data_IF_341252789026
#
_entry.id   IF_341252789026
#
_cell.length_a   1.000
_cell.length_b   1.000
_cell.length_c   1.000
_cell.angle_alpha   90.00
_cell.angle_beta   90.00
_cell.angle_gamma   90.00
#
_symmetry.space_group_name_H-M   'P 1'
#
loop_
_entity.id
_entity.type
_entity.pdbx_description
1 polymer ?
#
# COMPACT_ATOMS: atom_id res chain seq x y z
N UNK A 1 0.43 15.66 -105.95
CA UNK A 1 -1.03 16.29 -106.92
C UNK A 1 -1.80 16.48 -105.08
N UNK A 2 -2.43 17.92 -105.09
CA UNK A 2 -2.76 19.26 -105.66
C UNK A 2 -3.75 19.75 -104.36
N UNK A 3 -3.58 21.40 -104.09
CA UNK A 3 -4.60 21.59 -103.27
C UNK A 3 -6.06 21.72 -103.85
N UNK A 4 -7.44 21.97 -103.04
CA UNK A 4 -7.34 22.19 -101.58
C UNK A 4 -9.25 22.61 -101.62
N UNK A 5 -9.65 23.27 -100.84
CA UNK A 5 -9.61 23.92 -99.86
C UNK A 5 -11.11 23.96 -99.10
N UNK A 6 -11.22 24.69 -97.85
CA UNK A 6 -12.48 25.48 -97.58
C UNK A 6 -12.59 25.28 -95.44
N UNK A 7 -12.65 26.68 -95.20
CA UNK A 7 -13.14 26.85 -93.93
C UNK A 7 -12.70 26.78 -92.82
N UNK A 8 -12.31 28.42 -92.40
CA UNK A 8 -12.07 28.32 -91.21
C UNK A 8 -13.43 29.10 -90.33
N UNK A 9 -13.09 29.66 -88.49
CA UNK A 9 -13.63 28.94 -87.18
C UNK A 9 -14.43 30.48 -86.60
N UNK A 10 -14.58 30.00 -85.52
CA UNK A 10 -14.00 30.77 -84.23
C UNK A 10 -14.11 29.75 -82.84
N UNK A 11 -13.68 30.25 -82.02
CA UNK A 11 -12.58 31.00 -81.64
C UNK A 11 -11.78 30.61 -80.42
N UNK A 12 -10.66 30.98 -79.79
CA UNK A 12 -9.84 30.44 -79.11
C UNK A 12 -10.49 31.09 -77.40
N UNK A 13 -9.51 30.52 -76.64
CA UNK A 13 -9.17 30.66 -75.89
C UNK A 13 -7.99 29.59 -74.98
N UNK A 14 -6.67 30.33 -74.79
CA UNK A 14 -5.70 29.08 -74.70
C UNK A 14 -5.41 29.62 -73.04
N UNK A 15 -3.81 29.07 -72.61
CA UNK A 15 -3.87 28.24 -71.72
C UNK A 15 -4.03 28.81 -70.42
N UNK A 16 -3.42 27.54 -69.19
CA UNK A 16 -2.96 28.13 -68.03
C UNK A 16 -2.39 26.32 -67.68
N UNK A 17 -1.07 25.43 -67.44
CA UNK A 17 -0.49 25.13 -66.31
C UNK A 17 -0.63 25.09 -64.85
N UNK A 18 -0.95 23.88 -64.26
CA UNK A 18 -1.22 23.85 -62.74
C UNK A 18 -1.15 22.14 -62.61
N UNK A 19 -0.28 21.38 -62.83
CA UNK A 19 0.06 20.13 -62.20
C UNK A 19 -0.53 20.50 -60.42
N UNK A 20 -1.49 20.11 -60.39
CA UNK A 20 -1.79 19.85 -58.65
C UNK A 20 -1.47 18.30 -58.56
N UNK A 21 -0.04 18.23 -57.74
CA UNK A 21 0.40 17.28 -56.79
C UNK A 21 -0.09 17.35 -55.75
N UNK A 22 -1.74 17.03 -55.70
CA UNK A 22 -2.40 16.63 -54.38
C UNK A 22 -1.75 15.86 -53.57
N UNK A 23 -0.35 16.08 -53.00
CA UNK A 23 0.47 15.61 -52.09
C UNK A 23 -1.13 14.99 -50.44
N UNK A 24 -1.38 14.02 -50.88
CA UNK A 24 -2.36 13.22 -49.96
C UNK A 24 -1.12 12.99 -49.08
N UNK A 25 -1.22 14.13 -48.23
CA UNK A 25 -0.52 13.86 -46.01
C UNK A 25 -1.77 13.40 -45.94
N UNK A 26 -2.29 11.98 -46.05
CA UNK A 26 -3.07 11.80 -45.47
C UNK A 26 -2.59 11.35 -44.23
N UNK A 27 -2.51 11.81 -43.56
CA UNK A 27 -1.72 11.66 -42.28
C UNK A 27 -2.38 10.36 -41.51
N UNK A 28 -1.63 9.54 -41.70
CA UNK A 28 -1.62 8.06 -41.32
C UNK A 28 -2.10 8.57 -39.68
N UNK A 29 -3.32 8.88 -39.24
CA UNK A 29 -3.83 8.83 -37.88
C UNK A 29 -3.26 7.21 -37.44
N UNK A 30 -2.53 7.17 -37.12
CA UNK A 30 -2.27 5.82 -36.18
C UNK A 30 -3.19 5.94 -35.12
N UNK A 31 -3.91 4.85 -34.82
CA UNK A 31 -4.72 4.16 -34.21
C UNK A 31 -4.15 4.37 -32.90
N UNK A 32 -3.45 5.28 -32.62
CA UNK A 32 -2.61 5.19 -30.95
C UNK A 32 -3.87 4.99 -29.99
N UNK A 33 -4.27 3.72 -29.72
CA UNK A 33 -4.68 3.56 -28.57
C UNK A 33 -4.59 4.25 -27.20
N UNK A 34 -5.18 5.14 -26.68
CA UNK A 34 -4.86 6.47 -26.45
C UNK A 34 -5.33 5.71 -24.88
N UNK A 35 -3.68 5.48 -24.36
CA UNK A 35 -3.57 4.52 -22.92
C UNK A 35 -2.89 5.18 -22.07
N UNK A 36 -3.34 4.87 -21.01
CA UNK A 36 -2.05 5.55 -19.73
C UNK A 36 -1.30 4.09 -18.99
N UNK A 37 0.35 4.54 -19.35
CA UNK A 37 1.09 3.41 -19.34
C UNK A 37 1.03 2.84 -18.00
N UNK A 38 1.10 4.20 -17.24
CA UNK A 38 1.70 3.78 -15.67
C UNK A 38 0.29 3.44 -15.18
N UNK A 39 -0.77 3.53 -15.22
CA UNK A 39 -2.71 3.77 -15.05
C UNK A 39 -3.59 2.89 -15.54
N UNK A 40 -3.90 1.55 -15.43
CA UNK A 40 -4.81 0.82 -15.87
C UNK A 40 -6.34 0.72 -16.01
N UNK A 41 -6.51 1.63 -14.70
CA UNK A 41 -7.56 2.07 -14.18
C UNK A 41 -7.91 3.80 -14.52
N UNK A 42 -8.35 3.90 -16.22
CA UNK A 42 -8.19 5.09 -16.15
C UNK A 42 -9.40 5.14 -17.25
N UNK A 43 -9.86 6.15 -17.71
CA UNK A 43 -10.46 6.57 -19.12
C UNK A 43 -9.84 7.70 -20.10
N UNK A 44 -9.44 7.63 -20.98
CA UNK A 44 -8.28 8.02 -21.90
C UNK A 44 -9.58 8.43 -23.38
N UNK A 45 -8.97 9.77 -23.60
CA UNK A 45 -9.68 10.18 -24.78
C UNK A 45 -8.56 10.40 -25.63
N UNK A 46 -8.46 10.82 -26.94
CA UNK A 46 -7.39 11.35 -28.11
C UNK A 46 -7.56 12.97 -28.19
N UNK A 47 -9.31 13.53 -27.67
CA UNK A 47 -9.57 15.12 -28.09
C UNK A 47 -8.99 15.47 -27.16
N UNK A 48 -7.91 15.34 -26.42
CA UNK A 48 -7.07 16.63 -25.27
C UNK A 48 -6.82 17.91 -25.97
N UNK A 49 -6.67 18.75 -25.20
CA UNK A 49 -5.85 20.05 -25.95
C UNK A 49 -4.73 19.75 -25.90
N UNK A 50 -4.69 20.33 -27.48
CA UNK A 50 -3.17 20.33 -28.11
C UNK A 50 -3.71 19.10 -29.18
N UNK A 51 -4.29 17.70 -28.89
CA UNK A 51 -4.41 17.15 -29.78
C UNK A 51 -3.31 15.79 -28.95
N UNK A 52 -3.57 15.63 -27.88
CA UNK A 52 -3.03 14.95 -26.77
C UNK A 52 -3.32 13.75 -26.27
N UNK A 53 -3.70 12.95 -25.86
CA UNK A 53 -3.84 12.22 -25.32
C UNK A 53 -4.32 12.39 -23.48
N UNK A 54 -5.53 12.86 -22.80
CA UNK A 54 -6.05 13.04 -22.18
C UNK A 54 -6.55 12.32 -21.67
N UNK A 55 -6.09 11.48 -19.64
CA UNK A 55 -6.79 10.46 -19.20
C UNK A 55 -7.17 10.97 -17.58
N UNK A 56 -8.05 10.36 -16.88
CA UNK A 56 -8.67 10.69 -15.93
C UNK A 56 -9.18 8.97 -15.18
N UNK A 57 -8.42 9.47 -14.14
CA UNK A 57 -8.54 8.19 -13.32
C UNK A 57 -10.23 7.62 -12.77
N UNK A 58 -10.48 6.63 -12.93
CA UNK A 58 -11.79 5.92 -12.72
C UNK A 58 -12.16 6.31 -11.21
N UNK A 59 -13.78 6.58 -11.19
CA UNK A 59 -14.28 7.43 -9.77
C UNK A 59 -13.97 8.77 -9.37
N UNK A 60 -12.99 9.29 -9.49
CA UNK A 60 -12.69 11.12 -9.45
C UNK A 60 -12.79 11.46 -10.39
N UNK A 61 -12.69 11.18 -11.65
CA UNK A 61 -12.17 12.06 -12.55
C UNK A 61 -11.06 13.39 -13.00
N UNK A 62 -10.33 12.78 -12.54
CA UNK A 62 -8.91 13.73 -11.90
C UNK A 62 -8.14 13.17 -12.99
N UNK A 63 -7.47 14.19 -14.25
CA UNK A 63 -6.88 14.23 -14.55
C UNK A 63 -5.56 13.79 -14.52
N UNK A 64 -4.92 12.60 -14.89
CA UNK A 64 -3.85 11.65 -14.77
C UNK A 64 -2.27 12.32 -15.54
N UNK A 65 -1.17 12.05 -14.83
CA UNK A 65 -0.13 12.07 -15.83
C UNK A 65 0.53 10.78 -15.88
N UNK A 66 0.41 10.62 -17.22
CA UNK A 66 0.88 9.26 -17.60
C UNK A 66 1.97 9.08 -17.92
N UNK A 67 3.03 10.12 -17.73
CA UNK A 67 4.27 9.98 -17.74
C UNK A 67 4.87 9.33 -16.58
N UNK A 68 4.34 9.27 -15.36
CA UNK A 68 4.55 9.51 -13.79
C UNK A 68 3.70 8.47 -13.27
N UNK A 69 4.02 8.11 -11.70
CA UNK A 69 3.00 6.74 -11.03
C UNK A 69 1.87 7.94 -10.75
N UNK A 70 0.45 7.36 -10.86
CA UNK A 70 -0.67 7.69 -9.99
C UNK A 70 -0.50 7.78 -8.69
N UNK A 71 -0.82 8.57 -8.07
CA UNK A 71 -1.64 8.31 -6.77
C UNK A 71 -2.19 7.54 -6.03
N UNK A 72 -1.32 6.94 -4.67
CA UNK A 72 -2.17 5.93 -4.13
C UNK A 72 -3.59 6.22 -3.78
N UNK A 73 -3.70 7.62 -3.73
CA UNK A 73 -5.66 7.61 -3.33
C UNK A 73 -6.06 7.75 -4.38
N UNK A 74 -5.80 8.09 -5.87
CA UNK A 74 -6.76 7.93 -7.26
C UNK A 74 -6.77 6.72 -7.02
N UNK A 75 -6.30 5.82 -7.00
CA UNK A 75 -5.90 4.36 -7.07
C UNK A 75 -6.73 3.53 -6.11
N UNK A 76 -6.69 3.68 -5.53
CA UNK A 76 -7.73 3.56 -4.54
C UNK A 76 -9.24 3.79 -4.60
N UNK A 77 -9.37 4.85 -4.95
CA UNK A 77 -10.84 5.32 -5.37
C UNK A 77 -10.80 4.95 -6.89
N UNK A 78 -10.48 4.65 -7.33
CA UNK A 78 -10.75 3.71 -8.52
C UNK A 78 -10.74 2.54 -8.66
N UNK A 79 -10.60 1.41 -7.66
CA UNK A 79 -10.17 0.73 -7.39
C UNK A 79 -11.93 0.08 -6.93
N UNK A 80 -12.43 1.33 -6.10
CA UNK A 80 -13.53 1.58 -5.13
C UNK A 80 -15.04 1.48 -6.24
N UNK A 81 -14.47 1.99 -7.08
CA UNK A 81 -15.27 2.15 -8.13
C UNK A 81 -15.77 1.36 -9.27
N UNK A 82 -14.51 0.80 -9.57
CA UNK A 82 -14.77 -0.47 -10.46
C UNK A 82 -15.67 -1.42 -10.03
N UNK A 83 -16.53 -1.80 -11.25
CA UNK A 83 -17.69 -2.37 -11.08
C UNK A 83 -17.50 -4.39 -10.25
N UNK A 84 -18.51 -4.57 -9.89
CA UNK A 84 -18.55 -5.97 -8.78
C UNK A 84 -17.87 -6.82 -9.17
N UNK A 85 -18.14 -7.27 -10.63
CA UNK A 85 -17.60 -8.23 -11.32
C UNK A 85 -16.11 -8.24 -11.48
N UNK A 86 -15.34 -7.04 -11.15
CA UNK A 86 -14.13 -7.21 -10.91
C UNK A 86 -13.67 -7.28 -9.81
N UNK A 87 -14.39 -7.40 -8.80
CA UNK A 87 -13.64 -8.16 -7.21
C UNK A 87 -14.70 -9.46 -7.32
N UNK A 88 -13.41 -10.52 -7.37
CA UNK A 88 -13.56 -11.93 -6.85
C UNK A 88 -13.69 -12.15 -5.49
N UNK A 89 -15.22 -12.32 -5.31
CA UNK A 89 -16.52 -12.28 -3.55
C UNK A 89 -15.52 -13.53 -2.93
N UNK A 90 -14.21 -13.14 -2.37
CA UNK A 90 -14.01 -14.19 -1.38
C UNK A 90 -14.58 -13.88 0.12
N UNK A 91 -15.29 -14.66 0.57
CA UNK A 91 -16.12 -14.91 1.49
C UNK A 91 -15.50 -14.62 3.01
N UNK A 92 -15.50 -14.15 4.10
CA UNK A 92 -14.79 -14.55 4.84
C UNK A 92 -15.64 -15.16 6.02
N UNK A 93 -14.73 -16.10 6.54
CA UNK A 93 -15.37 -16.57 7.70
C UNK A 93 -15.36 -16.30 9.03
N UNK A 94 -15.95 -16.81 9.95
CA UNK A 94 -16.11 -16.26 11.35
C UNK A 94 -14.66 -16.00 12.17
N UNK A 95 -13.78 -16.31 11.63
CA UNK A 95 -12.78 -16.00 12.31
C UNK A 95 -11.47 -14.77 11.72
N UNK A 96 -12.24 -14.41 10.50
CA UNK A 96 -11.76 -13.20 9.54
C UNK A 96 -11.74 -11.99 10.52
N UNK A 97 -10.67 -11.72 10.66
CA UNK A 97 -10.09 -10.53 11.44
C UNK A 97 -9.94 -9.80 10.06
N UNK A 98 -11.02 -9.06 9.28
CA UNK A 98 -10.82 -7.87 8.56
C UNK A 98 -9.85 -6.87 9.13
N UNK A 99 -8.55 -6.82 8.70
CA UNK A 99 -7.92 -5.78 8.89
C UNK A 99 -8.52 -4.72 7.71
N UNK A 100 -9.93 -3.69 8.10
CA UNK A 100 -10.69 -2.98 7.39
C UNK A 100 -10.36 -2.00 7.09
N UNK A 101 -8.81 -1.70 7.00
CA UNK A 101 -8.26 -0.26 7.09
C UNK A 101 -7.52 -0.11 5.89
N UNK A 102 -6.98 -1.03 5.22
CA UNK A 102 -6.45 -1.20 3.69
C UNK A 102 -7.37 -0.36 2.86
N UNK A 103 -8.78 -0.84 2.72
CA UNK A 103 -9.41 -0.77 1.21
C UNK A 103 -10.49 -0.04 1.51
N UNK A 104 -10.74 0.91 1.66
CA UNK A 104 -11.75 1.62 1.20
C UNK A 104 -11.83 3.29 0.41
N UNK A 105 -13.40 3.21 0.17
CA UNK A 105 -13.22 4.65 -0.73
C UNK A 105 -12.95 5.96 -0.24
N UNK A 106 -11.37 6.34 -0.54
CA UNK A 106 -10.74 7.65 0.07
C UNK A 106 -11.67 9.03 -0.68
N UNK A 107 -11.58 9.83 0.20
CA UNK A 107 -11.45 11.63 -0.19
C UNK A 107 -9.89 11.58 -0.36
N UNK A 108 -9.88 12.48 -1.63
CA UNK A 108 -8.79 12.88 -2.29
C UNK A 108 -8.80 14.54 -2.73
N UNK A 109 -7.57 15.20 -2.20
CA UNK A 109 -7.52 16.42 -3.23
C UNK A 109 -7.36 16.67 -4.08
N UNK A 110 -7.31 17.57 -4.87
CA UNK A 110 -7.45 17.94 -6.38
C UNK A 110 -6.50 17.20 -7.01
N UNK A 111 -4.91 17.60 -6.04
CA UNK A 111 -3.73 16.97 -6.42
C UNK A 111 -3.71 15.75 -6.61
N UNK A 112 -4.74 14.80 -6.15
CA UNK A 112 -4.98 13.38 -5.79
C UNK A 112 -4.41 12.38 -4.09
N UNK A 113 -3.73 13.47 -3.30
CA UNK A 113 -3.11 13.36 -2.43
C UNK A 113 -4.20 12.41 -1.13
N UNK A 114 -4.29 11.92 -0.13
CA UNK A 114 -5.28 11.83 0.81
C UNK A 114 -5.76 13.05 1.75
N UNK A 115 -7.08 13.27 1.94
CA UNK A 115 -7.53 14.10 2.40
C UNK A 115 -7.25 13.82 4.08
N UNK A 116 -6.87 14.37 5.33
CA UNK A 116 -6.33 13.84 6.40
C UNK A 116 -7.56 13.01 7.43
N UNK A 117 -8.44 13.57 6.79
CA UNK A 117 -9.69 13.46 7.65
C UNK A 117 -10.59 12.64 6.33
N UNK A 118 -10.84 11.13 6.79
CA UNK A 118 -11.47 10.40 6.02
C UNK A 118 -12.76 9.77 6.58
N UNK A 119 -13.97 10.41 5.78
CA UNK A 119 -15.60 9.36 6.18
C UNK A 119 -16.06 8.35 5.81
N UNK A 120 -16.93 7.49 5.91
CA UNK A 120 -17.45 6.77 5.57
C UNK A 120 -19.02 7.67 4.60
N UNK A 121 -19.62 7.17 3.82
CA UNK A 121 -20.61 7.31 3.64
C UNK A 121 -22.51 7.41 4.73
N UNK A 122 -21.86 7.66 6.12
CA UNK A 122 -22.68 7.38 7.24
C UNK A 122 -22.19 8.50 8.19
N UNK A 123 -21.47 8.41 8.90
CA UNK A 123 -21.06 9.32 10.19
C UNK A 123 -19.75 9.10 10.83
N UNK A 124 -18.69 8.19 10.53
CA UNK A 124 -17.80 7.75 10.89
C UNK A 124 -16.54 8.14 10.33
N UNK A 125 -16.20 8.70 11.04
CA UNK A 125 -14.67 9.42 10.48
C UNK A 125 -13.48 9.09 11.59
N UNK A 126 -12.38 8.96 10.87
CA UNK A 126 -10.84 8.43 10.90
C UNK A 126 -9.78 9.66 10.32
N UNK A 127 -8.97 9.64 11.13
CA UNK A 127 -7.49 10.36 10.63
C UNK A 127 -6.81 9.04 9.94
N UNK A 128 -5.96 9.75 8.68
CA UNK A 128 -4.66 9.07 7.87
C UNK A 128 -3.77 9.74 7.36
N UNK A 129 -2.51 9.30 7.36
CA UNK A 129 -1.29 9.76 7.40
C UNK A 129 -1.19 9.96 5.68
N UNK A 130 -0.54 10.14 4.86
CA UNK A 130 0.20 10.98 3.61
C UNK A 130 -0.22 9.33 2.90
N UNK A 131 -0.04 8.02 3.24
CA UNK A 131 -0.35 7.12 2.41
C UNK A 131 -1.81 6.48 2.71
N UNK A 132 -2.63 6.95 3.36
CA UNK A 132 -3.81 6.70 3.06
C UNK A 132 -4.08 5.71 4.29
N UNK A 133 -2.99 5.09 5.63
CA UNK A 133 -3.34 4.13 6.58
C UNK A 133 -3.84 5.08 7.57
N UNK A 134 -4.78 4.76 8.25
CA UNK A 134 -5.02 4.98 9.45
C UNK A 134 -4.88 5.51 10.61
N UNK A 135 -4.68 6.26 11.54
CA UNK A 135 -4.03 6.62 12.85
C UNK A 135 -4.59 6.81 14.03
N UNK A 136 -6.18 7.07 14.16
CA UNK A 136 -6.52 7.24 14.73
C UNK A 136 -7.80 6.25 14.70
N UNK A 137 -8.51 6.36 16.06
CA UNK A 137 -9.86 5.77 16.52
C UNK A 137 -10.77 6.08 15.16
N UNK A 138 -11.93 5.66 15.09
CA UNK A 138 -12.80 5.91 14.15
C UNK A 138 -13.64 6.84 15.41
N UNK A 139 -13.98 7.94 14.88
CA UNK A 139 -15.06 8.91 15.56
C UNK A 139 -16.59 9.56 14.68
N UNK A 140 -16.58 10.70 14.81
CA UNK A 140 -17.86 10.85 14.26
C UNK A 140 -17.61 12.26 13.29
N UNK A 141 -18.44 12.85 12.88
CA UNK A 141 -18.43 14.32 12.01
C UNK A 141 -17.16 15.26 12.62
N UNK A 142 -17.58 15.27 14.15
CA UNK A 142 -16.76 16.37 14.75
C UNK A 142 -15.89 16.04 15.01
N UNK A 143 -14.86 14.92 14.17
CA UNK A 143 -13.72 14.64 14.64
C UNK A 143 -12.74 15.22 13.30
N UNK A 144 -11.70 15.63 14.24
CA UNK A 144 -10.88 16.81 13.69
C UNK A 144 -9.22 16.28 13.02
N UNK A 145 -8.82 16.61 12.22
CA UNK A 145 -7.78 16.26 11.97
C UNK A 145 -7.14 17.29 11.10
N UNK A 146 -6.36 18.14 11.99
CA UNK A 146 -5.84 19.26 11.70
C UNK A 146 -4.66 19.18 10.45
N UNK A 147 -3.68 18.16 10.19
CA UNK A 147 -2.82 18.18 9.36
C UNK A 147 -3.08 16.13 8.96
N UNK A 148 -2.09 16.69 7.36
CA UNK A 148 -2.02 15.17 6.84
C UNK A 148 -0.61 14.62 7.00
N UNK A 149 -0.43 14.12 8.13
CA UNK A 149 0.81 14.11 8.68
C UNK A 149 1.50 13.01 7.69
N UNK A 150 2.79 13.31 7.77
CA UNK A 150 3.80 12.18 6.80
C UNK A 150 4.42 11.20 7.04
N UNK A 151 4.11 10.30 6.31
CA UNK A 151 4.95 8.84 5.99
C UNK A 151 6.51 8.71 5.64
N UNK A 152 6.90 8.79 6.61
CA UNK A 152 8.58 9.68 5.95
C UNK A 152 9.27 8.13 5.68
N UNK A 153 9.08 6.87 6.39
CA UNK A 153 9.82 5.69 6.14
C UNK A 153 8.84 4.41 6.30
N UNK A 154 9.00 3.64 4.98
CA UNK A 154 8.17 2.77 4.73
C UNK A 154 8.97 1.09 4.73
N UNK A 155 8.76 0.41 5.52
CA UNK A 155 9.31 -1.32 5.55
C UNK A 155 8.56 -1.99 5.31
N UNK A 156 9.31 -2.37 3.93
CA UNK A 156 8.86 -3.70 2.95
C UNK A 156 9.13 -5.21 3.66
N UNK A 157 8.80 -5.95 4.00
CA UNK A 157 8.84 -7.17 4.26
C UNK A 157 8.70 -8.20 3.20
N UNK A 158 9.44 -8.72 2.62
CA UNK A 158 9.15 -9.80 1.93
C UNK A 158 9.90 -11.36 2.31
N UNK A 159 8.68 -12.43 2.31
CA UNK A 159 9.35 -13.70 2.16
C UNK A 159 9.23 -14.31 0.60
N UNK A 160 10.48 -15.10 0.76
CA UNK A 160 10.47 -15.52 -0.43
C UNK A 160 9.88 -17.22 -0.88
N UNK A 161 9.48 -17.65 -1.85
CA UNK A 161 9.34 -19.14 -1.82
C UNK A 161 10.83 -19.64 -1.78
N UNK A 162 11.35 -21.04 -1.33
CA UNK A 162 12.38 -22.16 -1.16
C UNK A 162 13.00 -21.77 -2.45
N UNK A 163 14.22 -21.64 -2.42
CA UNK A 163 15.26 -21.73 -3.61
C UNK A 163 16.20 -23.00 -3.71
N UNK A 164 16.89 -23.18 -4.53
CA UNK A 164 17.51 -24.38 -4.20
C UNK A 164 19.23 -23.64 -3.24
N UNK A 165 19.15 -22.28 -3.47
CA UNK A 165 19.84 -22.09 -2.84
C UNK A 165 19.86 -20.44 -1.92
N UNK A 166 20.42 -19.72 -1.12
CA UNK A 166 20.55 -18.32 -0.89
C UNK A 166 20.75 -17.67 -2.24
N UNK A 167 19.96 -16.75 -2.36
CA UNK A 167 20.38 -15.61 -3.52
C UNK A 167 21.45 -14.90 -2.97
N UNK A 168 22.72 -14.46 -3.80
CA UNK A 168 23.52 -13.59 -3.42
C UNK A 168 22.95 -11.78 -2.98
N UNK A 169 23.32 -11.42 -1.78
CA UNK A 169 23.05 -9.99 -1.47
C UNK A 169 23.07 -8.86 -2.28
N UNK A 170 24.71 -8.75 -2.55
CA UNK A 170 25.11 -8.22 -3.78
C UNK A 170 24.06 -7.77 -5.09
N UNK A 171 23.62 -8.81 -5.46
CA UNK A 171 23.42 -8.95 -6.94
C UNK A 171 21.67 -8.79 -6.48
N UNK A 172 20.99 -9.34 -5.31
CA UNK A 172 19.39 -9.20 -4.97
C UNK A 172 19.09 -7.27 -4.68
N UNK A 173 20.09 -7.20 -3.82
CA UNK A 173 19.80 -5.90 -3.75
C UNK A 173 20.28 -4.65 -4.95
N UNK A 174 21.56 -4.96 -5.88
CA UNK A 174 21.43 -4.16 -7.31
C UNK A 174 19.91 -4.23 -8.23
N UNK A 175 19.58 -5.62 -8.13
CA UNK A 175 18.14 -5.71 -9.16
C UNK A 175 17.03 -5.27 -8.45
N UNK A 176 16.70 -5.45 -7.02
CA UNK A 176 15.92 -4.27 -6.27
C UNK A 176 15.92 -2.78 -6.31
N UNK A 177 17.35 -2.36 -5.87
CA UNK A 177 16.85 -0.82 -6.51
C UNK A 177 17.00 -1.07 -7.89
N UNK A 178 17.40 -1.29 -9.42
CA UNK A 178 17.01 -1.19 -10.58
C UNK A 178 15.71 -1.35 -10.50
N UNK A 179 14.67 -2.39 -10.36
CA UNK A 179 13.44 -2.00 -10.33
C UNK A 179 12.73 -0.99 -10.03
N UNK A 180 13.30 -0.55 -8.41
CA UNK A 180 12.44 0.30 -8.06
C UNK A 180 12.73 2.10 -8.73
N UNK A 181 14.01 2.21 -9.07
CA UNK A 181 14.09 2.89 -10.36
C UNK A 181 13.54 2.91 -11.42
N UNK A 182 13.81 2.02 -12.64
CA UNK A 182 13.10 1.87 -13.59
C UNK A 182 11.46 1.92 -13.61
N UNK A 183 11.14 0.44 -13.37
CA UNK A 183 9.42 0.08 -12.73
C UNK A 183 8.72 1.21 -12.23
N UNK A 184 9.16 1.62 -10.70
CA UNK A 184 8.33 2.51 -9.79
C UNK A 184 8.73 3.82 -10.03
N UNK A 185 9.81 4.33 -10.50
CA UNK A 185 10.76 5.73 -11.24
C UNK A 185 10.77 6.61 -9.53
N UNK A 186 11.43 5.53 -8.69
CA UNK A 186 11.23 6.14 -7.41
C UNK A 186 13.29 6.64 -7.71
N UNK A 187 13.32 7.49 -6.95
CA UNK A 187 14.75 8.18 -7.06
C UNK A 187 15.80 6.99 -6.45
N UNK A 188 16.58 6.56 -6.72
CA UNK A 188 17.77 5.91 -5.87
C UNK A 188 18.31 6.37 -4.46
N UNK A 189 17.70 7.44 -4.31
CA UNK A 189 17.93 8.04 -2.64
C UNK A 189 16.92 7.84 -1.66
N UNK A 190 16.37 7.13 -2.17
CA UNK A 190 15.20 7.05 -1.55
C UNK A 190 14.45 5.34 -1.09
N UNK A 191 15.44 5.06 -1.77
CA UNK A 191 16.06 2.88 -0.98
C UNK A 191 17.11 3.48 -0.48
N UNK A 192 16.70 3.40 1.09
CA UNK A 192 17.61 3.60 2.15
C UNK A 192 18.74 2.21 2.14
N UNK A 193 17.74 1.45 2.05
CA UNK A 193 18.55 -0.59 2.51
C UNK A 193 17.96 -1.43 1.76
N UNK A 194 18.36 -2.69 1.37
CA UNK A 194 18.22 -4.02 1.19
C UNK A 194 18.68 -4.80 1.94
N UNK A 195 18.01 -5.53 3.17
CA UNK A 195 18.59 -6.48 3.81
C UNK A 195 18.38 -8.20 3.42
N UNK A 196 18.89 -9.08 3.42
CA UNK A 196 18.77 -10.04 3.09
C UNK A 196 19.06 -11.11 4.36
N UNK A 197 18.42 -11.85 4.57
CA UNK A 197 18.37 -12.88 5.63
C UNK A 197 17.43 -13.68 5.06
N UNK A 198 18.00 -14.91 4.27
CA UNK A 198 17.16 -16.39 3.68
C UNK A 198 16.20 -16.80 4.77
N UNK A 199 14.53 -16.81 4.13
CA UNK A 199 14.27 -16.73 3.01
C UNK A 199 13.47 -15.30 2.95
N UNK A 200 13.98 -14.46 3.68
CA UNK A 200 13.19 -13.03 4.15
C UNK A 200 13.90 -11.58 3.55
N UNK A 201 13.32 -10.77 2.60
CA UNK A 201 14.55 -9.55 2.30
C UNK A 201 13.20 -8.41 2.94
N UNK A 202 13.99 -7.23 3.68
CA UNK A 202 13.74 -5.85 4.00
C UNK A 202 14.32 -4.97 3.40
N UNK A 203 13.06 -4.41 2.49
CA UNK A 203 13.51 -2.68 1.79
C UNK A 203 13.11 -1.80 2.43
N UNK A 204 14.08 -0.88 2.71
CA UNK A 204 13.50 0.46 3.18
C UNK A 204 13.26 1.36 2.10
N UNK A 205 12.13 2.26 2.65
CA UNK A 205 12.37 3.45 1.74
C UNK A 205 12.27 4.63 2.97
N UNK A 206 13.00 5.74 2.54
CA UNK A 206 13.33 7.49 3.01
C UNK A 206 12.94 8.17 2.17
N UNK A 207 11.86 9.47 2.66
CA UNK A 207 11.39 10.18 2.05
C UNK A 207 10.60 10.91 2.62
N UNK A 208 11.57 11.68 3.68
CA UNK A 208 11.23 13.40 4.38
C UNK A 208 10.44 14.59 3.38
N UNK A 209 9.77 15.24 3.85
CA UNK A 209 8.84 16.67 3.11
C UNK A 209 9.75 16.83 2.60
N UNK A 210 11.35 17.74 3.11
CA UNK A 210 11.81 18.58 2.59
C UNK A 210 12.71 18.05 1.55
N UNK A 211 12.75 16.39 1.46
CA UNK A 211 13.57 15.86 -0.03
C UNK A 211 12.93 15.60 -0.73
N UNK A 212 11.69 15.29 -1.11
CA UNK A 212 10.98 15.47 -2.12
C UNK A 212 10.47 16.36 -3.01
N UNK A 213 11.34 16.37 -3.87
CA UNK A 213 11.48 17.60 -5.10
C UNK A 213 10.15 17.32 -5.87
N UNK A 214 9.88 18.55 -6.70
CA UNK A 214 8.70 18.99 -7.81
C UNK A 214 8.94 18.39 -8.76
N UNK A 215 7.67 16.95 -8.59
CA UNK A 215 7.83 16.11 -9.47
C UNK A 215 8.19 14.33 -9.45
N UNK A 216 9.15 14.54 -7.73
CA UNK A 216 9.49 12.88 -7.11
C UNK A 216 8.33 12.46 -7.00
N UNK A 217 8.50 10.84 -7.21
CA UNK A 217 7.48 9.69 -7.05
C UNK A 217 7.40 9.78 -5.51
N UNK A 218 6.38 10.04 -5.11
CA UNK A 218 6.81 9.32 -3.57
C UNK A 218 6.11 8.18 -2.84
N UNK A 219 7.47 7.77 -2.03
CA UNK A 219 8.02 6.34 -1.84
C UNK A 219 6.68 5.83 -1.05
N UNK A 220 5.24 6.43 -0.97
CA UNK A 220 4.02 5.58 -0.83
C UNK A 220 3.25 5.06 -2.17
N UNK A 221 3.43 5.72 -3.13
CA UNK A 221 3.35 5.31 -4.38
C UNK A 221 3.72 4.45 -4.75
N UNK A 222 4.83 4.28 -4.88
CA UNK A 222 6.28 3.32 -5.07
C UNK A 222 5.72 2.23 -4.52
N UNK A 223 5.67 2.48 -3.17
CA UNK A 223 5.41 0.98 -2.55
C UNK A 223 4.00 0.53 -3.00
N UNK A 224 2.88 1.48 -2.88
CA UNK A 224 1.56 0.68 -3.59
C UNK A 224 1.43 0.55 -4.65
N UNK A 225 2.36 0.56 -5.87
CA UNK A 225 2.74 0.26 -6.87
C UNK A 225 3.10 -1.33 -7.25
N UNK A 226 4.16 -1.50 -6.32
CA UNK A 226 5.30 -2.46 -6.01
C UNK A 226 4.41 -3.76 -4.78
N UNK A 227 3.53 -3.73 -4.23
CA UNK A 227 2.46 -4.42 -3.55
C UNK A 227 1.55 -4.78 -4.79
N UNK A 228 1.13 -4.29 -5.54
CA UNK A 228 0.05 -4.65 -6.40
C UNK A 228 0.88 -5.59 -7.75
N UNK A 229 2.14 -5.28 -7.49
CA UNK A 229 2.62 -6.13 -8.27
C UNK A 229 3.00 -7.35 -8.14
N UNK A 230 3.30 -7.31 -6.93
CA UNK A 230 3.74 -8.72 -6.29
C UNK A 230 2.48 -9.36 -5.74
N UNK A 231 1.07 -8.84 -5.91
CA UNK A 231 0.33 -9.72 -5.45
C UNK A 231 -0.52 -10.30 -6.61
N UNK A 232 0.25 -9.82 -8.17
CA UNK A 232 -0.21 -10.31 -9.14
C UNK A 232 -1.24 -9.26 -9.99
N UNK A 233 -1.72 -8.01 -9.33
CA UNK A 233 -2.37 -7.25 -9.72
C UNK A 233 -2.47 -5.71 -10.02
N UNK A 234 -1.10 -6.12 -11.29
CA UNK A 234 -0.61 -4.95 -11.38
C UNK A 234 -1.54 -3.63 -12.23
N UNK A 235 -0.77 -2.56 -11.91
CA UNK A 235 -1.62 -1.43 -12.12
C UNK A 235 -1.28 -0.59 -13.51
N UNK A 236 0.23 -1.28 -14.19
CA UNK A 236 0.63 -0.98 -15.22
C UNK A 236 -0.53 -1.53 -16.45
N UNK A 237 -0.60 -0.57 -17.74
CA UNK A 237 -1.12 -1.45 -19.05
C UNK A 237 -0.59 -2.34 -19.73
N UNK A 238 -1.13 -3.63 -19.77
CA UNK A 238 -1.13 -4.62 -20.36
C UNK A 238 -0.44 -5.92 -19.37
N UNK A 239 -0.35 -7.15 -19.61
CA UNK A 239 -0.10 -8.01 -18.76
C UNK A 239 1.45 -8.63 -18.06
N UNK A 240 1.96 -7.43 -18.23
CA UNK A 240 2.96 -7.37 -17.19
C UNK A 240 3.01 -7.45 -15.86
N UNK A 241 2.96 -8.71 -14.95
CA UNK A 241 2.87 -8.64 -13.49
C UNK A 241 4.66 -8.27 -13.38
N UNK A 242 5.10 -8.80 -11.96
CA UNK A 242 6.42 -8.53 -11.59
C UNK A 242 7.09 -10.05 -11.66
N UNK A 243 8.32 -9.33 -12.99
CA UNK A 243 9.28 -10.50 -13.27
C UNK A 243 10.56 -9.92 -12.16
N UNK A 244 10.45 -10.00 -11.13
CA UNK A 244 11.83 -9.97 -10.79
C UNK A 244 13.01 -10.87 -10.81
N UNK A 245 14.09 -11.04 -11.23
CA UNK A 245 15.12 -12.19 -11.58
C UNK A 245 16.19 -11.86 -11.17
N UNK A 246 17.13 -12.21 -10.15
CA UNK A 246 17.77 -12.22 -9.50
C UNK A 246 19.28 -13.51 -10.33
N UNK A 247 19.95 -12.67 -11.05
CA UNK A 247 21.00 -13.19 -12.22
C UNK A 247 20.35 -14.90 -13.10
N UNK A 248 19.41 -13.97 -13.52
CA UNK A 248 17.90 -15.13 -14.76
C UNK A 248 17.40 -15.87 -13.31
N UNK A 249 17.67 -16.22 -11.75
CA UNK A 249 17.01 -16.81 -11.04
C UNK A 249 15.59 -16.26 -10.71
N UNK A 250 14.02 -17.05 -10.85
CA UNK A 250 13.38 -16.24 -10.63
C UNK A 250 12.79 -15.67 -9.19
N UNK A 251 12.58 -14.26 -8.50
CA UNK A 251 12.36 -14.29 -7.30
C UNK A 251 10.85 -14.45 -6.74
N UNK A 252 10.19 -15.84 -6.44
CA UNK A 252 9.00 -15.79 -6.22
C UNK A 252 8.54 -15.10 -4.95
N UNK A 253 7.54 -14.07 -4.71
CA UNK A 253 7.10 -13.68 -3.49
C UNK A 253 6.27 -14.15 -2.80
N UNK A 254 6.24 -15.05 -1.47
CA UNK A 254 5.19 -15.97 -0.91
C UNK A 254 4.05 -15.26 0.17
N UNK A 255 5.23 -13.88 0.76
CA UNK A 255 4.27 -13.04 1.29
C UNK A 255 5.02 -11.77 1.77
N UNK A 256 4.68 -10.79 1.77
CA UNK A 256 4.36 -9.07 1.69
C UNK A 256 3.94 -8.74 2.95
N UNK A 257 4.56 -8.00 3.53
CA UNK A 257 4.06 -7.21 5.06
C UNK A 257 4.53 -5.62 4.48
N UNK A 258 3.94 -4.60 4.95
CA UNK A 258 4.35 -3.27 4.58
C UNK A 258 4.06 -2.46 6.02
N UNK A 259 4.86 -1.79 6.46
CA UNK A 259 4.85 -1.13 7.58
C UNK A 259 5.15 0.34 7.17
N UNK A 260 4.30 1.15 8.05
CA UNK A 260 4.28 2.48 7.97
C UNK A 260 4.74 3.08 9.29
N UNK A 261 5.49 4.32 8.66
CA UNK A 261 6.36 4.75 9.89
C UNK A 261 6.06 6.65 9.26
N UNK A 262 5.48 7.50 10.47
CA UNK A 262 4.78 8.69 10.24
C UNK A 262 5.59 9.13 11.19
N UNK A 263 6.23 10.68 10.90
CA UNK A 263 6.66 11.55 12.04
C UNK A 263 5.94 12.17 13.02
N UNK A 264 4.95 11.53 13.30
CA UNK A 264 4.00 11.89 14.32
C UNK A 264 3.18 10.40 14.77
N UNK A 265 3.25 9.79 15.58
CA UNK A 265 2.44 8.31 16.33
C UNK A 265 1.46 8.73 16.18
N UNK A 266 0.45 7.44 16.11
CA UNK A 266 -0.64 7.70 15.55
C UNK A 266 -1.12 7.46 17.48
N UNK A 267 -2.69 7.70 17.25
CA UNK A 267 -3.47 8.34 18.44
C UNK A 267 -4.67 7.21 18.55
N UNK A 268 -3.96 5.91 19.12
CA UNK A 268 -5.02 5.02 19.18
C UNK A 268 -5.31 5.33 20.60
N UNK A 269 -6.76 4.58 20.83
CA UNK A 269 -7.46 4.86 22.62
C UNK A 269 -6.74 3.42 22.60
N UNK A 270 -6.33 2.99 23.90
CA UNK A 270 -6.12 1.79 24.58
C UNK A 270 -7.37 0.92 25.10
N UNK A 271 -8.97 1.37 24.73
CA UNK A 271 -9.88 0.53 24.72
C UNK A 271 -10.18 -0.65 24.40
N UNK A 272 -8.72 -0.83 23.32
CA UNK A 272 -9.11 -1.79 22.28
C UNK A 272 -8.00 -3.58 22.76
N UNK A 273 -7.57 -3.34 24.42
CA UNK A 273 -7.74 -4.60 24.95
C UNK A 273 -8.76 -5.82 24.89
N UNK A 274 -8.73 -6.40 23.78
CA UNK A 274 -9.22 -7.32 23.72
C UNK A 274 -9.87 -8.49 24.54
N UNK A 275 -11.34 -8.37 25.05
CA UNK A 275 -11.77 -9.32 25.92
C UNK A 275 -11.27 -10.46 26.37
N UNK A 276 -10.39 -11.27 25.46
CA UNK A 276 -9.44 -12.45 25.54
C UNK A 276 -8.26 -11.96 26.50
N UNK A 277 -7.22 -10.43 25.88
CA UNK A 277 -6.77 -10.26 27.01
C UNK A 277 -6.92 -9.92 28.39
N UNK A 278 -8.29 -8.97 28.71
CA UNK A 278 -8.80 -8.38 30.18
C UNK A 278 -8.55 -9.98 30.91
N UNK A 279 -9.48 -10.79 30.07
CA UNK A 279 -9.64 -12.06 30.83
C UNK A 279 -8.84 -13.20 31.44
N UNK A 280 -7.75 -13.08 30.05
CA UNK A 280 -6.26 -13.60 30.92
C UNK A 280 -5.42 -13.18 31.68
N UNK A 281 -5.36 -11.93 31.97
CA UNK A 281 -4.81 -10.68 32.98
C UNK A 281 -6.06 -11.03 34.33
N UNK A 282 -7.22 -11.03 34.07
CA UNK A 282 -8.06 -11.15 35.56
C UNK A 282 -7.75 -12.64 36.05
N UNK A 283 -7.62 -13.84 34.99
CA UNK A 283 -7.51 -15.10 35.94
C UNK A 283 -5.95 -15.37 36.29
N UNK A 284 -4.85 -14.39 35.71
CA UNK A 284 -4.05 -14.38 36.32
C UNK A 284 -3.50 -14.11 37.45
N UNK A 285 -4.39 -13.23 37.28
CA UNK A 285 -4.02 -12.41 38.75
C UNK A 285 -5.21 -12.68 39.99
N UNK A 286 -6.09 -13.47 39.49
CA UNK A 286 -6.66 -14.36 40.42
C UNK A 286 -5.83 -15.93 40.89
N UNK A 287 -5.29 -16.24 39.66
CA UNK A 287 -4.15 -17.96 40.35
C UNK A 287 -3.71 -17.13 41.23
N UNK A 288 -2.89 -15.96 40.87
CA UNK A 288 -1.28 -15.46 42.03
C UNK A 288 -2.30 -15.51 43.75
N UNK A 289 -3.00 -14.54 43.58
CA UNK A 289 -4.16 -13.99 44.67
C UNK A 289 -4.26 -15.76 45.59
N UNK A 290 -4.67 -16.45 45.08
CA UNK A 290 -4.67 -17.77 45.60
C UNK A 290 -3.51 -18.53 45.88
N UNK A 291 -2.82 -18.30 45.38
CA UNK A 291 -1.45 -18.95 45.48
C UNK A 291 -0.41 -18.80 46.52
N UNK A 292 -0.90 -16.90 46.47
CA UNK A 292 -0.50 -16.96 47.86
C UNK A 292 -1.29 -16.49 49.44
N UNK A 293 -2.44 -16.33 48.98
CA UNK A 293 -3.20 -17.64 49.84
C UNK A 293 -3.36 -18.68 50.55
N UNK A 294 -3.47 -19.56 49.60
CA UNK A 294 -2.92 -21.15 50.33
C UNK A 294 -1.25 -21.01 50.81
N UNK A 295 -0.26 -20.42 50.35
CA UNK A 295 0.99 -20.51 50.95
C UNK A 295 1.00 -19.59 52.00
N UNK A 296 0.36 -18.58 52.72
CA UNK A 296 0.33 -17.70 53.78
C UNK A 296 -0.59 -18.88 54.88
N UNK A 297 -1.87 -19.25 54.43
CA UNK A 297 -2.74 -20.60 55.14
C UNK A 297 -1.67 -21.76 55.64
N UNK A 298 -0.93 -21.85 54.68
CA UNK A 298 0.00 -23.07 55.41
C UNK A 298 0.86 -22.73 56.25
N UNK A 299 1.73 -21.90 55.83
CA UNK A 299 2.28 -21.11 57.17
C UNK A 299 1.99 -20.84 58.02
N UNK A 300 0.87 -20.35 58.30
CA UNK A 300 0.04 -20.19 59.67
C UNK A 300 0.19 -21.45 60.13
N UNK A 301 -0.68 -22.33 59.47
CA UNK A 301 -1.08 -23.45 59.80
C UNK A 301 0.59 -24.54 60.64
N UNK A 302 1.74 -24.25 59.61
CA UNK A 302 2.82 -25.24 60.25
C UNK A 302 3.37 -24.24 61.40
N UNK A 303 3.05 -22.43 61.64
CA UNK A 303 3.54 -21.81 62.62
C UNK A 303 3.43 -22.35 63.96
N UNK A 304 1.26 -22.64 63.69
CA UNK A 304 0.30 -23.13 64.38
C UNK A 304 0.82 -24.28 65.35
N UNK A 305 1.22 -25.15 64.15
CA UNK A 305 1.61 -26.42 65.12
C UNK A 305 3.00 -26.82 65.59
N UNK A 306 3.51 -25.72 65.22
CA UNK A 306 5.20 -25.94 66.12
C UNK A 306 5.03 -25.03 67.69
N UNK A 307 4.23 -24.08 67.27
CA UNK A 307 3.44 -23.34 68.34
C UNK A 307 3.07 -24.40 69.70
N UNK A 308 2.35 -25.18 69.14
CA UNK A 308 1.36 -26.11 70.09
C UNK A 308 2.11 -27.06 70.16
N UNK A 309 3.71 -28.09 69.69
CA UNK A 309 4.23 -28.89 69.96
C UNK A 309 5.22 -28.39 70.93
N UNK A 310 5.22 -26.93 71.12
CA UNK A 310 6.70 -26.49 72.09
C UNK A 310 6.01 -25.78 73.19
N UNK A 311 4.30 -25.68 73.00
CA UNK A 311 4.05 -25.34 74.41
C UNK A 311 3.95 -27.32 75.55
N UNK A 312 3.34 -28.55 74.40
CA UNK A 312 3.50 -29.82 74.85
C UNK A 312 4.51 -30.05 75.34
N UNK A 313 5.63 -29.53 75.18
CA UNK A 313 6.96 -30.15 75.31
C UNK A 313 7.35 -29.37 76.83
N UNK A 314 7.05 -28.18 76.80
CA UNK A 314 7.11 -27.40 78.13
C UNK A 314 6.01 -27.62 79.13
N UNK A 315 4.69 -28.33 78.53
CA UNK A 315 3.88 -29.04 79.71
C UNK A 315 4.69 -29.92 80.26
N UNK A 316 5.08 -30.91 79.42
CA UNK A 316 5.99 -32.02 79.67
C UNK A 316 6.87 -32.24 80.64
N UNK A 317 8.10 -31.56 80.47
CA UNK A 317 9.08 -31.20 81.24
C UNK A 317 9.00 -30.27 82.86
N UNK A 318 7.80 -29.50 82.55
CA UNK A 318 7.43 -29.19 84.50
C UNK A 318 6.82 -30.49 85.07
N UNK A 319 6.45 -31.79 84.31
CA UNK A 319 5.34 -32.79 85.20
C UNK A 319 6.84 -33.73 85.53
N UNK A 320 7.94 -33.43 85.18
CA UNK A 320 9.14 -34.53 85.65
C UNK A 320 9.45 -33.78 86.79
N UNK A 321 9.08 -34.61 87.80
CA UNK A 321 9.49 -34.45 89.50
C UNK A 321 11.41 -34.55 90.11
N UNK A 322 11.56 -33.30 90.23
CA UNK A 322 12.99 -32.65 91.14
C UNK A 322 13.29 -33.62 91.36
N UNK A 323 14.25 -35.05 91.68
CA UNK A 323 14.58 -35.49 92.48
C UNK A 323 15.95 -35.52 93.42
#
# INVERSE_FOLDING_TARGET
MARGPGLAPPPLRLPLLLLLLAAVTGHTAAQDNCTCPTNKMTVCSPDGPGGRCQCRALGSGVAVDCSTLTSKCLLLKARMSAPKNARTLVRPNEHALVDNDGLYDPDCDPEGRFKARQCNQTSVCWCVNSVGVRRTDKGDLSLRCDELVRTHHILIDLRHRPTAGAFNHSDLDAELRRLFRERYRLHPKFVAAVHYEQPTIQIELRQNTSQKAAGDVDIGDAAYYFERDVKGESLFQGRGGLDLRVRGEPLQVERTLIYYLDEIPPKFSMKRLTAGLIAVIVVVVVALVAGVAVLVITNRRKSGKYKKVEIKELGELRKEPSL
#
